data_IF_703406693432
#
_entry.id   IF_703406693432
#
_cell.length_a   1.000
_cell.length_b   1.000
_cell.length_c   1.000
_cell.angle_alpha   90.00
_cell.angle_beta   90.00
_cell.angle_gamma   90.00
#
_symmetry.space_group_name_H-M   'P 1'
#
loop_
_entity.id
_entity.type
_entity.pdbx_description
1 polymer ?
#
# COMPACT_ATOMS: atom_id res chain seq x y z
N UNK A 1 46.14 -49.84 -22.06
CA UNK A 1 46.29 -48.51 -22.54
C UNK A 1 45.10 -48.62 -23.06
N UNK A 2 45.01 -48.99 -24.38
CA UNK A 2 44.40 -48.69 -25.62
C UNK A 2 42.75 -49.20 -25.15
N UNK A 3 42.52 -50.68 -24.34
CA UNK A 3 41.12 -51.15 -23.97
C UNK A 3 40.44 -50.38 -22.95
N UNK A 4 41.34 -49.87 -22.24
CA UNK A 4 41.12 -49.08 -20.66
C UNK A 4 40.50 -47.58 -21.04
N UNK A 5 40.44 -46.98 -22.19
CA UNK A 5 40.54 -45.83 -22.84
C UNK A 5 39.04 -46.04 -23.61
N UNK A 6 38.91 -47.14 -24.28
CA UNK A 6 37.32 -47.85 -24.15
C UNK A 6 36.29 -47.40 -23.80
N UNK A 7 36.63 -48.33 -22.88
CA UNK A 7 35.39 -48.45 -21.41
C UNK A 7 35.37 -47.14 -20.60
N UNK A 8 36.48 -46.03 -20.75
CA UNK A 8 36.28 -44.61 -19.86
C UNK A 8 36.12 -43.65 -21.34
N UNK A 9 35.42 -44.32 -22.41
CA UNK A 9 35.61 -42.23 -23.42
C UNK A 9 34.20 -42.36 -23.16
N UNK A 10 33.08 -42.58 -23.08
CA UNK A 10 32.50 -41.80 -22.53
C UNK A 10 32.17 -40.99 -21.49
N UNK A 11 33.24 -40.99 -20.25
CA UNK A 11 32.82 -40.22 -19.43
C UNK A 11 34.08 -39.33 -19.22
N UNK A 12 34.95 -39.83 -20.31
CA UNK A 12 36.21 -38.63 -20.46
C UNK A 12 34.90 -37.37 -21.93
N UNK A 13 34.46 -38.03 -22.53
CA UNK A 13 33.72 -37.40 -23.41
C UNK A 13 32.77 -36.23 -22.74
N UNK A 14 31.72 -36.82 -22.14
CA UNK A 14 30.95 -36.13 -20.98
C UNK A 14 32.19 -34.97 -20.33
N UNK A 15 33.03 -35.07 -19.60
CA UNK A 15 34.04 -34.06 -18.86
C UNK A 15 34.74 -33.11 -19.80
N UNK A 16 34.76 -33.56 -20.98
CA UNK A 16 35.43 -32.40 -22.29
C UNK A 16 33.98 -31.70 -23.04
N UNK A 17 33.04 -32.14 -22.90
CA UNK A 17 31.59 -31.38 -22.68
C UNK A 17 31.40 -30.17 -21.67
N UNK A 18 30.95 -30.77 -20.76
CA UNK A 18 30.95 -30.26 -19.53
C UNK A 18 31.95 -29.08 -19.43
N UNK A 19 33.46 -29.40 -19.04
CA UNK A 19 34.50 -27.95 -19.04
C UNK A 19 34.06 -26.97 -20.24
N UNK A 20 33.61 -27.25 -21.30
CA UNK A 20 33.02 -26.51 -22.99
C UNK A 20 31.90 -26.04 -22.41
N UNK A 21 30.90 -26.47 -21.54
CA UNK A 21 29.67 -25.74 -21.31
C UNK A 21 30.20 -24.81 -19.94
N UNK A 22 30.84 -25.12 -19.24
CA UNK A 22 31.57 -24.35 -18.20
C UNK A 22 31.77 -22.91 -18.41
N UNK A 23 32.80 -22.91 -19.51
CA UNK A 23 33.11 -21.75 -20.21
C UNK A 23 32.17 -20.96 -20.40
N UNK A 24 31.23 -21.81 -21.10
CA UNK A 24 29.81 -20.83 -21.44
C UNK A 24 29.17 -20.06 -19.95
N UNK A 25 29.21 -20.74 -19.56
CA UNK A 25 28.29 -20.24 -17.96
C UNK A 25 28.77 -19.69 -17.30
N UNK A 26 30.28 -19.68 -17.11
CA UNK A 26 31.17 -18.59 -16.66
C UNK A 26 30.85 -17.19 -17.07
N UNK A 27 31.20 -17.21 -18.75
CA UNK A 27 30.80 -15.69 -19.39
C UNK A 27 29.52 -15.60 -18.98
N UNK A 28 28.31 -16.24 -19.16
CA UNK A 28 26.79 -16.25 -18.27
C UNK A 28 26.73 -15.33 -17.22
N UNK A 29 27.24 -16.28 -16.35
CA UNK A 29 27.35 -15.83 -15.07
C UNK A 29 28.20 -14.20 -14.86
N UNK A 30 29.65 -13.94 -15.27
CA UNK A 30 29.90 -12.65 -15.32
C UNK A 30 29.14 -11.33 -15.52
N UNK A 31 28.59 -12.15 -17.08
CA UNK A 31 27.59 -10.93 -17.77
C UNK A 31 26.58 -10.25 -17.00
N UNK A 32 25.64 -11.53 -16.15
CA UNK A 32 24.83 -11.21 -15.27
C UNK A 32 25.58 -10.68 -13.96
N UNK A 33 26.48 -10.93 -13.38
CA UNK A 33 27.04 -10.00 -12.11
C UNK A 33 27.50 -9.16 -12.58
N UNK A 34 28.31 -8.60 -13.68
CA UNK A 34 28.70 -6.81 -14.04
C UNK A 34 27.24 -6.58 -14.17
N UNK A 35 26.29 -6.71 -14.80
CA UNK A 35 25.00 -6.35 -14.66
C UNK A 35 24.19 -6.07 -13.61
N UNK A 36 24.21 -6.68 -12.37
CA UNK A 36 23.52 -6.55 -10.82
C UNK A 36 24.76 -5.68 -10.21
N UNK A 37 26.35 -5.42 -10.60
CA UNK A 37 26.92 -4.73 -10.28
C UNK A 37 26.29 -3.03 -10.18
N UNK A 38 26.38 -3.27 -11.96
CA UNK A 38 26.04 -1.85 -12.35
C UNK A 38 24.56 -1.18 -12.10
N UNK A 39 23.68 -2.16 -11.76
CA UNK A 39 22.37 -1.66 -11.18
C UNK A 39 22.36 -1.15 -9.64
N UNK A 40 23.69 -1.92 -9.05
CA UNK A 40 23.86 -1.26 -7.37
C UNK A 40 24.34 -0.68 -7.31
N UNK A 41 25.06 0.12 -8.60
CA UNK A 41 25.63 1.58 -8.56
C UNK A 41 25.02 2.46 -8.86
N UNK A 42 24.03 2.52 -9.59
CA UNK A 42 22.79 3.29 -10.25
C UNK A 42 21.86 3.00 -9.02
N UNK A 43 21.28 2.43 -8.71
CA UNK A 43 20.37 2.47 -7.77
C UNK A 43 21.23 3.34 -6.10
N UNK A 44 22.42 2.66 -5.71
CA UNK A 44 23.61 3.52 -5.05
C UNK A 44 23.63 5.45 -5.42
N UNK A 45 23.83 5.87 -6.34
CA UNK A 45 23.78 6.96 -7.22
C UNK A 45 22.46 7.52 -7.17
N UNK A 46 21.31 6.99 -7.46
CA UNK A 46 19.70 7.31 -7.04
C UNK A 46 19.43 7.96 -5.67
N UNK A 47 19.82 6.69 -4.54
CA UNK A 47 19.75 6.73 -3.15
C UNK A 47 20.43 8.16 -3.20
N UNK A 48 21.57 8.31 -3.06
CA UNK A 48 22.43 9.30 -2.59
C UNK A 48 22.00 10.68 -3.34
N UNK A 49 21.81 10.69 -4.65
CA UNK A 49 20.53 12.20 -4.72
C UNK A 49 19.56 12.35 -3.99
N UNK A 50 19.07 11.54 -4.17
CA UNK A 50 17.28 11.76 -3.41
C UNK A 50 17.47 12.31 -1.48
N UNK A 51 19.39 11.71 -1.08
CA UNK A 51 19.18 11.55 0.36
C UNK A 51 19.34 13.48 -0.02
N UNK A 52 20.24 13.85 -0.55
CA UNK A 52 20.66 15.21 -0.82
C UNK A 52 19.52 16.23 -1.08
N UNK A 53 18.03 15.73 -2.06
CA UNK A 53 17.01 16.56 -2.33
C UNK A 53 15.98 16.42 -0.88
N UNK A 54 16.16 15.11 0.22
CA UNK A 54 15.67 15.19 1.26
C UNK A 54 15.87 16.08 2.13
N UNK A 55 17.71 16.29 2.57
CA UNK A 55 17.97 17.09 2.93
C UNK A 55 17.79 18.72 2.84
N UNK A 56 17.63 18.78 1.55
CA UNK A 56 17.65 20.40 0.97
C UNK A 56 16.31 20.73 1.52
N UNK A 57 15.46 19.44 1.17
CA UNK A 57 13.89 20.14 1.34
C UNK A 57 13.55 20.03 2.55
N UNK A 58 14.31 19.39 3.68
CA UNK A 58 14.07 19.88 4.93
C UNK A 58 14.20 20.78 5.68
N UNK A 59 15.81 21.84 4.51
CA UNK A 59 16.01 22.94 5.33
C UNK A 59 14.82 23.87 4.75
N UNK A 60 14.26 23.51 3.74
CA UNK A 60 12.96 24.17 3.12
C UNK A 60 11.64 24.42 3.90
N UNK A 61 11.53 22.84 4.02
CA UNK A 61 10.45 22.91 4.67
C UNK A 61 10.69 23.58 6.25
N UNK A 62 11.36 23.31 7.28
CA UNK A 62 11.64 24.64 8.29
C UNK A 62 11.32 25.68 7.97
N UNK A 63 11.96 26.84 7.45
CA UNK A 63 11.63 27.74 6.71
C UNK A 63 10.44 28.32 6.42
N UNK A 64 9.87 27.48 5.70
CA UNK A 64 8.29 27.64 5.06
C UNK A 64 7.40 27.35 6.56
N UNK A 65 7.67 26.15 7.42
CA UNK A 65 7.26 25.88 8.68
C UNK A 65 7.42 27.55 9.84
N UNK A 66 8.34 28.01 10.19
CA UNK A 66 8.22 29.06 10.22
C UNK A 66 8.02 30.30 10.05
N UNK A 67 7.81 30.76 8.33
CA UNK A 67 7.35 31.79 7.88
C UNK A 67 5.28 31.26 8.14
N UNK A 68 5.18 30.17 7.75
CA UNK A 68 3.49 29.55 8.41
C UNK A 68 3.22 30.81 10.60
N UNK A 69 4.46 30.16 10.77
CA UNK A 69 3.61 30.57 12.35
C UNK A 69 4.01 31.86 12.73
N UNK A 70 5.01 32.63 11.76
CA UNK A 70 4.69 34.02 12.04
C UNK A 70 3.62 34.78 11.15
N UNK A 71 2.87 33.95 10.19
CA UNK A 71 2.07 35.09 9.54
C UNK A 71 0.60 34.48 9.90
N UNK A 72 0.52 33.25 10.89
CA UNK A 72 -0.55 33.06 11.74
C UNK A 72 -0.64 33.11 12.42
N UNK A 73 0.39 33.45 13.32
CA UNK A 73 0.65 34.33 15.02
C UNK A 73 0.41 36.26 14.30
N UNK A 74 0.24 36.45 13.30
CA UNK A 74 0.08 37.72 12.94
C UNK A 74 -1.03 38.32 12.25
N UNK A 75 -1.83 37.06 11.56
CA UNK A 75 -3.22 36.75 11.37
C UNK A 75 -4.25 36.87 13.05
N UNK A 76 -3.82 35.47 13.68
CA UNK A 76 -4.56 35.88 15.13
C UNK A 76 -4.12 37.07 15.46
N UNK A 77 -3.41 38.02 16.06
CA UNK A 77 -3.02 38.71 16.26
C UNK A 77 -4.13 40.18 15.95
N UNK A 78 -4.05 40.42 14.29
CA UNK A 78 -5.05 40.88 13.61
C UNK A 78 -6.14 40.99 14.12
N UNK A 79 -6.82 39.71 13.71
CA UNK A 79 -8.27 39.28 14.69
C UNK A 79 -8.35 39.71 15.76
N UNK A 80 -7.62 39.17 16.63
CA UNK A 80 -7.92 39.73 18.09
C UNK A 80 -8.09 41.01 17.89
N UNK A 81 -7.29 41.83 17.98
CA UNK A 81 -7.41 43.27 18.01
C UNK A 81 -8.64 43.72 16.91
N UNK A 82 -9.08 43.43 15.99
CA UNK A 82 -9.99 43.34 15.01
C UNK A 82 -11.65 43.59 16.28
N UNK A 83 -11.53 42.35 16.71
CA UNK A 83 -12.85 41.90 17.71
C UNK A 83 -12.63 42.84 19.44
N UNK A 84 -11.66 43.17 19.35
CA UNK A 84 -11.47 44.12 20.47
C UNK A 84 -11.36 45.63 20.44
N UNK A 85 -11.07 46.00 18.76
CA UNK A 85 -11.96 47.16 18.75
C UNK A 85 -13.83 47.12 18.02
N UNK A 86 -14.13 46.64 17.73
CA UNK A 86 -15.61 46.27 16.96
C UNK A 86 -16.33 45.82 18.47
N UNK A 87 -15.86 45.41 19.57
CA UNK A 87 -16.54 45.19 20.53
C UNK A 87 -16.54 46.62 21.62
N UNK A 88 -15.02 47.63 21.27
CA UNK A 88 -15.25 48.59 21.98
C UNK A 88 -14.52 48.07 23.12
N UNK A 89 -13.64 47.01 23.19
CA UNK A 89 -13.14 46.47 24.06
C UNK A 89 -11.92 47.25 24.89
N UNK A 90 -11.08 47.70 23.46
CA UNK A 90 -10.07 48.84 24.55
C UNK A 90 -9.67 49.98 25.10
N UNK A 91 -11.17 50.62 24.68
CA UNK A 91 -11.56 51.72 25.82
C UNK A 91 -11.85 51.30 26.93
N UNK A 92 -11.97 50.37 27.28
CA UNK A 92 -12.01 49.89 28.81
C UNK A 92 -11.04 49.94 29.56
N UNK A 93 -11.18 50.26 31.13
CA UNK A 93 -10.13 49.98 32.28
C UNK A 93 -9.79 48.46 32.09
N UNK A 94 -8.75 48.48 33.05
CA UNK A 94 -9.09 46.55 33.39
C UNK A 94 -10.00 46.71 34.96
N UNK A 95 -10.50 47.07 35.55
CA UNK A 95 -11.97 47.13 36.28
C UNK A 95 -12.59 46.59 35.93
N UNK A 96 -13.11 47.55 34.64
CA UNK A 96 -14.37 47.13 33.76
C UNK A 96 -13.98 45.59 33.02
N UNK A 97 -13.00 45.73 32.52
CA UNK A 97 -12.73 44.03 31.65
C UNK A 97 -12.91 43.02 32.97
N UNK A 98 -12.35 43.49 34.32
CA UNK A 98 -12.96 42.35 35.14
C UNK A 98 -14.31 41.97 35.11
N UNK A 99 -15.09 43.36 35.78
CA UNK A 99 -16.18 43.31 35.86
C UNK A 99 -17.28 42.58 34.82
N UNK A 100 -16.91 42.60 33.21
CA UNK A 100 -17.18 42.19 32.35
C UNK A 100 -17.40 40.53 32.71
N UNK A 101 -15.97 39.90 32.90
CA UNK A 101 -15.93 38.23 33.47
C UNK A 101 -16.13 38.04 34.51
N UNK A 102 -16.69 38.62 35.20
CA UNK A 102 -17.30 38.06 36.19
C UNK A 102 -18.87 37.72 35.99
N UNK A 103 -19.27 38.90 35.03
CA UNK A 103 -20.90 38.59 35.14
C UNK A 103 -21.04 37.87 33.88
N UNK A 104 -20.00 37.24 32.96
CA UNK A 104 -20.05 36.57 31.95
C UNK A 104 -20.20 35.16 32.61
N UNK A 105 -19.39 35.14 33.99
CA UNK A 105 -19.31 33.36 35.07
C UNK A 105 -20.30 33.57 35.66
N UNK A 106 -21.55 34.47 35.74
CA UNK A 106 -22.58 34.88 36.52
C UNK A 106 -23.43 34.62 36.38
N UNK A 107 -23.80 35.49 34.87
CA UNK A 107 -24.90 34.99 33.90
C UNK A 107 -24.70 33.70 32.99
N UNK A 108 -23.70 33.08 32.54
CA UNK A 108 -23.36 32.51 31.55
C UNK A 108 -23.39 33.40 30.14
N UNK A 109 -22.91 32.63 28.82
CA UNK A 109 -23.14 33.22 27.79
C UNK A 109 -23.34 31.90 26.85
N UNK A 110 -24.52 31.38 26.20
CA UNK A 110 -24.41 30.96 25.30
C UNK A 110 -24.31 30.62 24.10
N UNK A 111 -24.24 31.82 23.51
CA UNK A 111 -24.44 32.34 22.46
C UNK A 111 -23.50 33.36 21.95
N UNK A 112 -22.58 33.65 21.27
CA UNK A 112 -21.44 35.42 21.32
C UNK A 112 -22.05 36.87 21.50
N UNK A 113 -23.88 36.70 20.32
CA UNK A 113 -24.47 38.22 21.01
C UNK A 113 -24.49 37.82 21.91
N UNK A 114 -24.97 37.18 23.13
CA UNK A 114 -24.97 37.38 24.16
C UNK A 114 -23.93 38.51 25.28
N UNK A 115 -23.07 38.36 24.62
CA UNK A 115 -21.53 39.22 25.45
C UNK A 115 -22.01 40.94 25.05
N UNK A 116 -22.76 41.40 23.64
CA UNK A 116 -22.88 42.94 23.50
C UNK A 116 -23.73 43.68 24.69
N UNK A 117 -25.01 42.77 25.34
CA UNK A 117 -25.73 43.54 26.32
C UNK A 117 -25.28 43.76 27.85
N UNK A 118 -23.95 42.55 27.71
CA UNK A 118 -23.06 42.80 29.32
C UNK A 118 -21.86 43.63 29.05
N UNK A 119 -21.44 43.48 27.98
CA UNK A 119 -20.22 44.92 27.42
C UNK A 119 -21.01 46.15 27.54
N UNK A 120 -22.03 46.48 26.84
CA UNK A 120 -22.41 47.72 26.72
C UNK A 120 -23.13 47.95 27.89
N UNK A 121 -23.60 47.34 29.14
CA UNK A 121 -24.33 47.40 30.55
C UNK A 121 -22.85 47.77 31.30
N UNK A 122 -21.31 47.14 30.80
CA UNK A 122 -20.33 47.90 31.67
C UNK A 122 -19.97 49.34 31.06
N UNK A 123 -20.14 49.48 29.91
CA UNK A 123 -19.78 50.67 29.22
C UNK A 123 -20.84 51.95 29.63
N UNK A 124 -22.04 51.33 30.11
CA UNK A 124 -23.43 52.14 30.64
C UNK A 124 -23.01 53.19 31.92
N UNK A 125 -22.17 51.68 32.80
CA UNK A 125 -21.90 52.25 33.90
C UNK A 125 -20.67 53.21 34.55
N UNK A 126 -19.49 53.06 33.20
CA UNK A 126 -18.62 53.85 33.12
C UNK A 126 -19.08 55.50 32.92
N UNK A 127 -20.24 55.54 31.82
CA UNK A 127 -20.40 57.11 31.67
C UNK A 127 -21.42 57.78 32.37
N UNK A 128 -21.69 57.39 33.94
CA UNK A 128 -22.65 58.18 34.42
C UNK A 128 -22.47 59.70 34.33
N UNK A 129 -23.66 59.82 33.55
CA UNK A 129 -23.95 61.90 33.45
C UNK A 129 -23.98 62.22 31.51
N UNK A 130 -23.72 61.14 30.69
CA UNK A 130 -24.07 61.83 29.27
C UNK A 130 -25.30 61.02 28.80
N UNK A 131 -26.17 62.14 28.09
CA UNK A 131 -27.97 61.48 27.34
C UNK A 131 -27.56 60.51 26.51
N UNK A 132 -26.64 60.09 25.93
CA UNK A 132 -26.40 59.39 24.46
C UNK A 132 -24.75 58.55 24.94
N UNK A 133 -24.56 56.96 25.16
CA UNK A 133 -23.30 56.68 24.74
C UNK A 133 -23.35 56.18 23.44
N UNK A 134 -21.72 56.39 22.74
CA UNK A 134 -21.64 55.85 22.03
C UNK A 134 -21.78 54.38 21.87
N UNK A 135 -22.67 53.77 20.56
CA UNK A 135 -22.95 52.75 20.44
C UNK A 135 -21.40 51.86 20.19
N UNK A 136 -20.76 50.76 20.03
CA UNK A 136 -19.74 50.00 19.46
C UNK A 136 -20.23 49.97 17.73
N UNK A 137 -19.00 49.85 17.41
CA UNK A 137 -19.32 48.92 15.80
C UNK A 137 -20.21 47.69 15.77
N UNK A 138 -19.55 47.34 16.81
CA UNK A 138 -20.48 45.66 16.75
C UNK A 138 -21.72 45.98 17.05
N UNK A 139 -22.70 47.01 17.90
CA UNK A 139 -23.76 46.96 18.41
C UNK A 139 -24.68 47.66 17.72
N UNK A 140 -23.91 48.62 16.78
CA UNK A 140 -24.50 49.67 15.06
C UNK A 140 -25.15 47.98 14.15
N UNK A 141 -23.92 47.16 14.14
CA UNK A 141 -23.79 46.14 12.90
C UNK A 141 -25.01 44.68 13.68
N UNK A 142 -24.83 44.91 14.86
CA UNK A 142 -25.69 43.71 14.94
C UNK A 142 -27.31 44.13 15.56
N UNK A 143 -27.56 45.43 16.20
CA UNK A 143 -28.94 45.81 15.57
C UNK A 143 -29.30 46.58 14.02
N UNK A 144 -28.72 46.49 13.16
CA UNK A 144 -29.04 46.58 11.81
C UNK A 144 -29.04 45.20 11.34
N UNK A 145 -28.51 43.69 11.81
CA UNK A 145 -29.18 42.40 11.43
C UNK A 145 -30.24 42.45 12.12
N UNK A 146 -30.66 42.26 13.48
CA UNK A 146 -31.75 41.94 14.36
C UNK A 146 -32.95 42.90 12.99
N UNK A 147 -33.01 43.82 12.60
CA UNK A 147 -33.90 44.63 12.29
C UNK A 147 -34.17 43.87 10.75
N UNK A 148 -33.23 43.62 10.09
CA UNK A 148 -33.33 42.60 8.69
C UNK A 148 -33.73 40.76 9.02
N UNK A 149 -33.47 40.79 10.31
CA UNK A 149 -33.52 39.34 10.49
C UNK A 149 -35.07 39.21 10.74
N UNK A 150 -35.81 40.70 11.75
CA UNK A 150 -36.83 40.59 11.87
C UNK A 150 -38.11 40.66 10.63
N UNK A 151 -37.33 41.69 9.47
CA UNK A 151 -38.43 41.74 8.38
C UNK A 151 -38.15 40.18 7.88
N UNK A 152 -37.11 39.50 7.44
CA UNK A 152 -36.75 37.84 6.99
C UNK A 152 -37.80 37.35 7.75
N UNK A 153 -37.87 37.47 9.31
CA UNK A 153 -38.50 36.04 9.63
C UNK A 153 -40.22 36.26 9.55
N UNK A 154 -40.51 37.50 9.43
CA UNK A 154 -41.96 37.82 8.72
C UNK A 154 -42.34 37.85 7.19
N UNK A 155 -41.36 37.65 6.57
CA UNK A 155 -41.97 36.89 5.41
C UNK A 155 -41.67 35.18 5.37
N UNK A 156 -40.58 35.13 6.02
CA UNK A 156 -40.47 33.44 5.95
C UNK A 156 -41.58 33.10 6.70
N UNK A 157 -42.46 33.42 7.92
CA UNK A 157 -43.41 33.13 8.49
C UNK A 157 -45.12 33.43 7.59
N UNK A 158 -44.65 34.24 6.85
CA UNK A 158 -45.89 34.64 5.71
C UNK A 158 -45.56 33.87 4.42
N UNK A 159 -44.88 33.47 3.97
CA UNK A 159 -44.25 32.12 2.78
C UNK A 159 -44.65 30.90 2.98
N UNK A 160 -44.45 30.71 4.91
CA UNK A 160 -44.48 29.28 4.92
C UNK A 160 -46.21 29.46 5.79
N UNK A 161 -46.74 30.37 5.52
CA UNK A 161 -48.35 30.08 5.70
C UNK A 161 -49.14 30.15 4.25
N UNK A 162 -48.69 30.46 3.40
CA UNK A 162 -48.92 30.45 2.05
C UNK A 162 -48.95 29.31 1.43
N UNK A 163 -47.71 28.96 1.80
CA UNK A 163 -47.48 27.29 1.60
C UNK A 163 -47.99 25.94 2.18
N UNK A 164 -48.83 26.24 3.56
CA UNK A 164 -49.77 25.36 4.31
C UNK A 164 -51.31 25.87 3.49
N UNK A 165 -51.23 26.95 3.17
CA UNK A 165 -52.47 27.69 2.33
C UNK A 165 -52.90 26.79 1.28
N UNK A 166 -51.75 26.53 0.63
CA UNK A 166 -51.56 25.80 -0.55
C UNK A 166 -51.96 24.21 -0.36
N UNK A 167 -50.79 23.47 -0.04
CA UNK A 167 -51.32 22.06 1.32
C UNK A 167 -52.75 22.28 1.31
N UNK A 168 -53.38 23.05 1.93
CA UNK A 168 -54.82 22.18 2.59
C UNK A 168 -55.42 22.79 1.17
N UNK A 169 -55.86 23.51 0.09
CA UNK A 169 -56.43 23.89 -0.93
C UNK A 169 -56.40 22.65 -1.68
N UNK A 170 -55.20 22.55 -1.88
CA UNK A 170 -54.80 21.07 -2.75
C UNK A 170 -55.00 19.39 -1.90
N UNK A 171 -54.96 19.63 -0.61
CA UNK A 171 -55.84 18.42 -0.16
C UNK A 171 -57.24 18.33 0.13
N UNK A 172 -57.96 19.99 -0.04
CA UNK A 172 -59.29 19.88 -0.21
C UNK A 172 -59.60 19.49 -1.86
N UNK A 173 -58.86 20.16 -2.86
CA UNK A 173 -59.12 19.46 -4.23
C UNK A 173 -59.09 17.99 -4.16
N UNK A 174 -57.91 17.73 -4.16
CA UNK A 174 -58.01 15.98 -4.06
C UNK A 174 -59.25 15.37 -3.59
N UNK A 175 -59.55 15.67 -2.21
CA UNK A 175 -60.64 15.02 -1.62
C UNK A 175 -62.20 15.11 -2.26
N UNK A 176 -62.12 16.82 -3.10
CA UNK A 176 -63.05 16.67 -3.81
C UNK A 176 -63.43 16.06 -4.48
N UNK A 177 -61.93 16.02 -5.71
CA UNK A 177 -62.02 15.12 -7.13
C UNK A 177 -62.06 13.42 -6.52
N UNK A 178 -62.04 13.31 -5.85
CA UNK A 178 -61.98 11.72 -5.16
C UNK A 178 -63.62 11.19 -4.68
N UNK A 179 -64.54 12.18 -4.08
CA UNK A 179 -65.63 12.38 -3.83
C UNK A 179 -66.47 12.48 -5.24
N UNK A 180 -65.86 13.20 -6.08
CA UNK A 180 -66.58 13.43 -7.07
C UNK A 180 -66.47 11.72 -8.61
N UNK A 181 -65.31 11.71 -8.20
CA UNK A 181 -65.26 10.86 -9.10
C UNK A 181 -66.14 9.53 -8.57
N UNK A 182 -66.07 9.09 -6.82
CA UNK A 182 -66.65 7.91 -6.90
C UNK A 182 -68.34 8.10 -7.20
N UNK A 183 -68.65 9.49 -6.63
CA UNK A 183 -70.19 9.35 -7.13
C UNK A 183 -70.16 9.55 -8.81
N UNK A 184 -69.50 9.96 -9.71
CA UNK A 184 -69.55 9.54 -11.08
C UNK A 184 -69.63 8.10 -11.31
N UNK A 185 -68.92 7.15 -10.17
CA UNK A 185 -69.08 5.93 -10.26
C UNK A 185 -70.09 5.18 -9.72
N UNK A 186 -70.91 5.66 -9.06
CA UNK A 186 -72.25 5.40 -8.32
C UNK A 186 -73.35 5.90 -9.23
N UNK A 187 -73.09 6.89 -10.13
CA UNK A 187 -73.96 7.06 -11.40
C UNK A 187 -73.91 6.15 -12.24
N UNK A 188 -72.80 5.68 -12.89
CA UNK A 188 -72.20 4.76 -13.64
C UNK A 188 -73.15 3.56 -13.46
N UNK A 189 -72.96 2.72 -12.21
CA UNK A 189 -73.56 2.23 -11.67
C UNK A 189 -74.82 1.82 -11.80
N UNK A 190 -75.40 3.29 -11.25
CA UNK A 190 -76.83 3.33 -11.23
C UNK A 190 -77.85 3.13 -12.80
N UNK A 191 -76.71 3.39 -13.88
CA UNK A 191 -77.04 3.53 -15.03
C UNK A 191 -77.05 2.03 -15.98
N UNK A 192 -76.58 1.49 -15.27
CA UNK A 192 -76.49 -0.39 -15.82
C UNK A 192 -77.41 -1.16 -14.78
N UNK A 193 -78.12 -0.48 -13.95
CA UNK A 193 -79.27 -1.26 -13.37
C UNK A 193 -80.76 -1.29 -14.48
N UNK A 194 -80.29 -0.82 -15.71
CA UNK A 194 -81.02 -0.58 -17.14
C UNK A 194 -81.27 -1.22 -18.16
N UNK A 195 -80.66 -2.35 -18.22
CA UNK A 195 -80.07 -3.30 -19.44
C UNK A 195 -79.83 -4.64 -19.11
N UNK A 196 -80.71 -5.64 -19.24
CA UNK A 196 -80.44 -7.11 -19.36
C UNK A 196 -79.27 -7.52 -20.43
N UNK A 197 -78.52 -8.14 -20.66
CA UNK A 197 -77.96 -9.31 -20.62
C UNK A 197 -76.55 -10.10 -20.39
N UNK A 198 -76.29 -11.19 -19.44
CA UNK A 198 -74.78 -12.01 -19.88
C UNK A 198 -74.67 -12.63 -21.15
N UNK A 199 -73.66 -11.85 -21.36
CA UNK A 199 -72.42 -13.52 -20.83
C UNK A 199 -71.33 -13.25 -21.45
N UNK A 200 -70.14 -13.54 -21.35
CA UNK A 200 -68.48 -14.40 -21.41
C UNK A 200 -68.33 -13.79 -22.48
N UNK A 201 -66.79 -12.98 -22.55
CA UNK A 201 -65.37 -13.42 -22.51
C UNK A 201 -64.56 -12.93 -23.03
N UNK A 202 -63.28 -13.48 -22.31
CA UNK A 202 -62.00 -12.79 -22.68
C UNK A 202 -61.33 -12.40 -23.94
N UNK A 203 -60.39 -11.37 -24.72
CA UNK A 203 -59.48 -11.06 -24.92
C UNK A 203 -59.05 -9.80 -25.71
N UNK A 204 -57.61 -9.78 -25.17
CA UNK A 204 -56.58 -8.94 -25.89
C UNK A 204 -56.49 -8.68 -27.25
N UNK A 205 -56.41 -7.12 -27.14
CA UNK A 205 -55.91 -6.11 -28.03
C UNK A 205 -55.32 -4.85 -28.19
N UNK A 206 -54.19 -4.50 -28.04
CA UNK A 206 -54.16 -3.11 -28.53
C UNK A 206 -54.13 -3.53 -30.17
N UNK A 207 -54.30 -1.75 -31.02
CA UNK A 207 -53.60 -0.91 -30.87
C UNK A 207 -54.58 0.67 -31.24
N UNK A 208 -54.30 1.74 -31.09
CA UNK A 208 -54.49 3.03 -32.23
C UNK A 208 -55.35 3.90 -32.49
N UNK A 209 -55.15 4.87 -32.05
CA UNK A 209 -55.67 6.44 -32.66
C UNK A 209 -56.93 6.82 -32.99
N UNK A 210 -57.50 7.85 -32.64
CA UNK A 210 -57.50 8.89 -32.97
C UNK A 210 -58.54 10.02 -32.37
N UNK A 211 -58.23 11.77 -32.32
CA UNK A 211 -58.80 12.11 -31.52
C UNK A 211 -59.95 13.10 -31.48
N UNK A 212 -60.88 13.98 -31.01
CA UNK A 212 -60.25 15.46 -30.62
C UNK A 212 -60.66 16.09 -29.73
N UNK A 213 -60.02 17.18 -29.21
CA UNK A 213 -60.06 18.59 -28.63
C UNK A 213 -61.35 18.55 -27.39
N UNK A 214 -60.38 18.98 -26.12
CA UNK A 214 -61.67 19.92 -25.29
C UNK A 214 -60.28 20.69 -24.81
N UNK A 215 -60.84 22.20 -25.37
CA UNK A 215 -60.45 23.49 -24.74
C UNK A 215 -59.71 23.83 -23.56
N UNK A 216 -58.42 24.09 -23.65
CA UNK A 216 -58.01 24.78 -22.90
C UNK A 216 -58.69 26.25 -22.92
N UNK A 217 -59.31 25.73 -21.10
CA UNK A 217 -59.91 27.35 -20.42
C UNK A 217 -58.68 27.54 -19.21
N UNK A 218 -58.04 28.59 -20.13
CA UNK A 218 -56.87 29.10 -19.53
C UNK A 218 -57.57 29.85 -17.91
N UNK A 219 -56.84 28.89 -16.93
CA UNK A 219 -56.86 29.41 -15.49
C UNK A 219 -55.51 30.38 -15.60
N UNK A 220 -55.67 31.34 -15.45
CA UNK A 220 -54.95 32.70 -15.17
C UNK A 220 -53.51 31.85 -14.31
N UNK A 221 -52.57 31.83 -15.23
CA UNK A 221 -51.72 31.78 -14.30
C UNK A 221 -50.96 32.67 -13.44
N UNK A 222 -51.40 33.32 -12.49
CA UNK A 222 -50.83 34.41 -11.80
C UNK A 222 -49.36 33.67 -11.40
N UNK A 223 -48.64 34.62 -11.65
CA UNK A 223 -47.23 34.24 -11.66
C UNK A 223 -46.72 33.03 -10.21
N UNK A 224 -46.46 32.05 -10.59
CA UNK A 224 -46.06 30.92 -9.41
C UNK A 224 -44.45 31.90 -9.49
N UNK A 225 -44.93 32.72 -7.76
CA UNK A 225 -43.78 33.19 -7.82
C UNK A 225 -43.25 31.91 -6.72
N UNK A 226 -41.97 31.13 -7.19
CA UNK A 226 -41.57 29.95 -6.31
C UNK A 226 -41.10 30.54 -4.97
N UNK A 227 -41.87 30.32 -3.90
CA UNK A 227 -42.18 30.31 -2.56
C UNK A 227 -41.05 29.88 -2.03
N UNK A 228 -39.82 30.27 -2.21
CA UNK A 228 -38.28 29.81 -1.68
C UNK A 228 -37.72 30.96 -0.73
N UNK A 229 -38.03 29.83 0.40
CA UNK A 229 -37.82 30.40 1.63
C UNK A 229 -36.44 31.68 1.55
N UNK A 230 -36.24 33.10 1.98
CA UNK A 230 -34.72 33.72 2.16
C UNK A 230 -34.02 33.09 3.19
N UNK A 231 -33.01 33.42 2.82
CA UNK A 231 -31.45 32.76 3.36
C UNK A 231 -31.17 33.27 4.77
N UNK A 232 -30.84 32.62 5.47
CA UNK A 232 -30.02 32.86 6.94
C UNK A 232 -28.74 33.67 6.76
N UNK A 233 -28.60 34.88 6.57
CA UNK A 233 -27.75 35.68 7.44
C UNK A 233 -26.84 35.02 8.66
N UNK A 234 -25.57 34.85 8.76
CA UNK A 234 -24.70 34.97 9.61
C UNK A 234 -24.93 36.19 10.76
N UNK A 235 -24.82 36.18 11.45
CA UNK A 235 -25.29 37.56 12.34
C UNK A 235 -23.64 37.88 12.55
N UNK A 236 -23.26 38.85 12.58
CA UNK A 236 -21.97 39.64 12.41
C UNK A 236 -20.75 39.49 13.28
N UNK A 237 -21.26 39.56 14.41
CA UNK A 237 -20.25 38.68 15.95
C UNK A 237 -19.97 37.51 15.47
N UNK A 238 -20.68 36.65 14.91
CA UNK A 238 -20.27 35.25 14.54
C UNK A 238 -19.51 35.77 13.77
N UNK A 239 -19.53 36.37 12.59
CA UNK A 239 -18.83 36.42 11.27
C UNK A 239 -17.20 36.33 11.78
N UNK A 240 -17.17 37.55 12.91
CA UNK A 240 -15.78 37.96 13.60
C UNK A 240 -15.09 36.69 14.25
N UNK A 241 -15.64 36.21 15.08
CA UNK A 241 -15.05 34.69 15.63
C UNK A 241 -15.00 33.69 14.55
N UNK A 242 -15.60 33.77 13.66
CA UNK A 242 -14.98 32.53 12.78
C UNK A 242 -13.71 33.11 11.46
N UNK A 243 -13.82 34.52 11.85
CA UNK A 243 -12.82 34.78 10.59
C UNK A 243 -11.32 35.16 11.75
N UNK A 244 -11.29 34.58 13.11
CA UNK A 244 -10.56 34.98 14.39
C UNK A 244 -10.64 32.82 14.01
N UNK A 245 -11.55 31.93 13.63
CA UNK A 245 -11.33 30.85 13.63
C UNK A 245 -10.34 30.23 12.15
N UNK A 246 -10.48 30.99 11.35
CA UNK A 246 -10.14 31.05 9.78
C UNK A 246 -8.43 31.37 9.87
N UNK A 247 -8.32 32.24 10.75
CA UNK A 247 -6.81 32.49 11.61
C UNK A 247 -6.06 31.67 12.28
N UNK A 248 -7.19 30.92 12.93
CA UNK A 248 -6.39 29.73 13.52
C UNK A 248 -6.16 28.65 12.91
N UNK A 249 -7.27 28.00 12.55
CA UNK A 249 -6.97 27.05 10.57
C UNK A 249 -5.83 27.53 9.48
N UNK A 250 -5.03 28.55 9.69
CA UNK A 250 -4.60 29.65 8.61
C UNK A 250 -3.10 28.25 8.38
N UNK A 251 -2.78 27.99 7.00
CA UNK A 251 -1.51 27.70 6.81
C UNK A 251 -1.21 27.65 5.41
N UNK A 252 0.10 28.17 5.47
CA UNK A 252 0.74 28.38 4.44
C UNK A 252 0.57 27.27 3.13
N UNK A 253 0.30 28.12 1.94
CA UNK A 253 0.10 26.87 0.46
C UNK A 253 1.45 26.16 0.53
N UNK A 254 2.25 27.39 0.45
CA UNK A 254 3.97 27.03 -0.10
C UNK A 254 4.51 25.85 1.50
N UNK A 255 4.55 26.30 2.31
CA UNK A 255 4.42 25.29 3.84
C UNK A 255 3.78 23.70 3.35
N UNK A 256 2.39 23.97 2.98
CA UNK A 256 1.75 22.79 2.83
C UNK A 256 2.39 21.67 1.99
N UNK A 257 2.68 22.39 0.49
CA UNK A 257 3.28 22.36 -0.68
C UNK A 257 4.70 21.38 -0.40
N UNK A 258 5.75 21.66 0.09
CA UNK A 258 7.06 21.82 1.00
C UNK A 258 6.81 20.32 1.87
N UNK A 259 5.80 20.39 3.11
CA UNK A 259 5.93 19.11 3.36
C UNK A 259 5.32 17.75 2.79
N UNK A 260 4.79 18.05 2.04
CA UNK A 260 4.24 16.97 0.87
C UNK A 260 5.36 16.61 -0.09
N UNK A 261 6.04 17.41 -0.15
CA UNK A 261 7.61 17.22 -1.32
C UNK A 261 8.27 15.96 -0.30
N UNK A 262 8.46 16.72 0.55
CA UNK A 262 9.42 15.90 1.69
C UNK A 262 8.87 14.46 1.63
N UNK A 263 7.71 14.46 2.24
CA UNK A 263 7.00 13.26 2.76
C UNK A 263 7.33 12.35 1.42
N UNK A 264 6.71 12.71 0.43
CA UNK A 264 7.03 11.87 -1.15
C UNK A 264 8.50 11.57 -1.29
N UNK A 265 9.77 12.60 -1.51
CA UNK A 265 11.01 12.32 -1.65
C UNK A 265 11.47 11.27 -0.52
N UNK A 266 11.08 11.12 0.79
CA UNK A 266 11.69 10.76 1.65
C UNK A 266 11.10 9.08 1.80
N UNK A 267 9.68 9.40 1.43
CA UNK A 267 9.32 7.52 0.80
C UNK A 267 10.17 7.34 -0.38
N UNK A 268 10.68 7.89 -1.08
CA UNK A 268 11.11 7.32 -2.30
C UNK A 268 12.68 6.78 -2.28
N UNK A 269 13.40 7.50 -1.17
CA UNK A 269 14.18 7.30 -0.63
C UNK A 269 14.07 6.29 0.57
N UNK A 270 13.48 6.38 1.04
CA UNK A 270 13.25 4.62 1.90
C UNK A 270 13.36 3.59 0.34
N UNK A 271 12.09 3.66 -0.64
CA UNK A 271 12.25 2.66 -1.17
C UNK A 271 13.40 1.96 -2.13
N UNK A 272 14.09 3.43 -2.28
CA UNK A 272 15.30 3.28 -2.84
C UNK A 272 16.36 2.48 -2.19
N UNK A 273 16.39 3.25 -0.87
CA UNK A 273 17.80 2.17 0.05
C UNK A 273 17.17 0.92 0.19
N UNK A 274 15.95 0.33 0.27
CA UNK A 274 15.21 -0.87 0.43
C UNK A 274 15.91 -1.66 -0.95
N UNK A 275 15.79 -0.83 -1.91
CA UNK A 275 15.99 -1.34 -3.16
C UNK A 275 17.90 -1.85 -3.17
N UNK A 276 18.64 -1.37 -2.52
CA UNK A 276 20.28 -1.05 -2.38
C UNK A 276 20.85 -2.23 -1.48
N UNK A 277 19.82 -1.86 -0.31
CA UNK A 277 19.95 -3.41 0.61
C UNK A 277 19.58 -4.84 0.29
N UNK A 278 18.61 -4.68 -0.84
CA UNK A 278 18.46 -6.26 -1.85
C UNK A 278 19.49 -6.84 -2.42
N UNK A 279 19.85 -5.78 -3.01
CA UNK A 279 21.11 -5.55 -4.25
C UNK A 279 21.87 -5.85 -3.44
N UNK A 280 22.60 -5.61 -2.42
CA UNK A 280 23.64 -5.84 -1.43
C UNK A 280 23.89 -6.93 -1.22
N UNK A 281 22.61 -7.27 -0.35
CA UNK A 281 22.36 -9.05 -0.13
C UNK A 281 22.56 -9.55 -1.00
N UNK A 282 22.29 -9.71 -2.43
CA UNK A 282 21.95 -10.16 -3.51
C UNK A 282 23.79 -10.35 -3.84
N UNK A 283 24.09 -9.76 -3.72
CA UNK A 283 25.82 -9.71 -4.53
C UNK A 283 26.92 -10.12 -2.95
N UNK A 284 26.42 -10.07 -2.06
CA UNK A 284 27.21 -10.60 -0.55
C UNK A 284 27.11 -12.08 -0.65
N UNK A 285 26.16 -13.34 -0.81
CA UNK A 285 26.38 -14.59 -1.23
C UNK A 285 27.41 -14.82 -1.74
N UNK A 286 28.09 -16.29 -1.46
CA UNK A 286 28.89 -16.84 -2.15
C UNK A 286 28.01 -17.62 -3.38
N UNK A 287 28.56 -17.41 -4.64
CA UNK A 287 27.74 -18.50 -5.77
C UNK A 287 29.08 -19.19 -6.21
N UNK A 288 29.99 -19.08 -4.99
CA UNK A 288 31.57 -20.47 -5.77
C UNK A 288 32.28 -19.48 -6.79
N UNK A 289 33.04 -20.28 -7.09
CA UNK A 289 34.28 -20.16 -8.02
C UNK A 289 33.59 -19.17 -9.32
N UNK A 290 34.16 -18.27 -9.84
CA UNK A 290 33.56 -17.64 -10.88
C UNK A 290 31.87 -17.28 -10.93
N UNK A 291 31.70 -17.24 -9.51
CA UNK A 291 30.43 -16.57 -9.82
C UNK A 291 29.45 -17.74 -10.61
N UNK A 292 29.77 -18.89 -10.58
CA UNK A 292 28.87 -20.06 -11.88
C UNK A 292 27.55 -20.32 -10.85
N UNK A 293 27.81 -20.61 -9.80
CA UNK A 293 26.31 -20.32 -9.72
C UNK A 293 25.32 -19.64 -9.96
N UNK A 294 25.82 -18.32 -9.81
CA UNK A 294 25.11 -16.82 -10.13
C UNK A 294 23.82 -17.10 -11.46
N UNK A 295 24.57 -17.60 -12.30
CA UNK A 295 23.91 -18.08 -13.67
C UNK A 295 22.80 -19.00 -13.58
N UNK A 296 22.86 -20.23 -12.30
CA UNK A 296 21.95 -21.05 -11.75
C UNK A 296 20.96 -20.45 -11.19
N UNK A 297 21.04 -19.62 -10.61
CA UNK A 297 20.01 -18.77 -9.66
C UNK A 297 18.53 -18.74 -10.14
N UNK A 298 17.84 -19.73 -9.70
CA UNK A 298 16.61 -19.49 -9.79
C UNK A 298 15.65 -20.26 -10.66
N UNK A 299 17.08 -21.15 -11.25
CA UNK A 299 16.93 -22.99 -12.44
C UNK A 299 16.51 -23.56 -11.65
N UNK A 300 15.69 -24.77 -12.53
CA UNK A 300 15.43 -25.74 -11.50
C UNK A 300 15.66 -27.22 -12.08
N UNK A 301 15.60 -27.94 -11.69
CA UNK A 301 15.93 -29.54 -12.22
C UNK A 301 14.96 -30.13 -11.84
N UNK A 302 14.57 -30.89 -13.12
CA UNK A 302 13.16 -31.74 -12.69
C UNK A 302 13.72 -33.56 -13.18
N UNK A 303 13.60 -34.32 -11.98
CA UNK A 303 13.98 -35.56 -12.77
C UNK A 303 12.07 -36.42 -12.28
N UNK A 304 11.68 -37.88 -12.84
CA UNK A 304 11.16 -38.62 -12.24
C UNK A 304 12.07 -39.70 -12.08
N UNK A 305 11.48 -40.28 -10.49
CA UNK A 305 12.25 -41.65 -9.82
C UNK A 305 11.13 -42.11 -8.90
N UNK A 306 10.86 -43.44 -9.88
CA UNK A 306 9.92 -44.15 -9.71
C UNK A 306 8.45 -43.50 -9.39
N UNK A 307 7.80 -43.09 -8.71
CA UNK A 307 6.28 -42.69 -8.74
C UNK A 307 6.11 -41.54 -8.40
N UNK A 308 7.23 -40.43 -8.12
CA UNK A 308 7.30 -39.19 -8.01
C UNK A 308 8.49 -38.28 -8.55
N UNK A 309 7.68 -37.14 -8.78
CA UNK A 309 8.33 -36.29 -9.58
C UNK A 309 9.29 -35.52 -8.47
N UNK A 310 11.02 -35.62 -8.40
CA UNK A 310 11.37 -34.63 -7.73
C UNK A 310 12.26 -33.53 -9.00
N UNK A 311 11.96 -32.23 -7.83
CA UNK A 311 12.46 -30.62 -8.63
C UNK A 311 13.74 -30.05 -7.38
N UNK A 312 14.39 -29.51 -7.94
CA UNK A 312 15.54 -29.15 -6.97
C UNK A 312 15.66 -27.55 -7.89
N UNK A 313 15.34 -26.25 -7.29
CA UNK A 313 15.74 -25.32 -7.74
C UNK A 313 17.00 -24.56 -6.87
N UNK A 314 17.93 -23.86 -7.36
CA UNK A 314 18.99 -23.29 -7.19
C UNK A 314 18.59 -21.95 -6.55
N UNK A 315 19.26 -21.66 -4.94
CA UNK A 315 18.90 -20.74 -4.00
C UNK A 315 18.04 -21.08 -3.85
N UNK A 316 16.89 -21.84 -3.85
CA UNK A 316 15.37 -21.86 -4.10
C UNK A 316 15.06 -23.13 -3.05
N UNK A 317 14.25 -24.08 -3.22
CA UNK A 317 13.46 -25.46 -2.57
C UNK A 317 14.10 -26.08 -3.53
N UNK A 318 13.78 -27.81 -2.81
CA UNK A 318 13.61 -28.93 -2.95
C UNK A 318 12.13 -29.76 -2.67
N UNK A 319 11.69 -30.51 -3.81
CA UNK A 319 10.33 -30.84 -3.68
C UNK A 319 9.98 -32.33 -4.23
N UNK A 320 9.22 -32.92 -3.69
CA UNK A 320 8.92 -33.94 -4.22
C UNK A 320 7.10 -33.95 -4.08
N UNK A 321 7.17 -33.87 -6.06
CA UNK A 321 5.89 -33.29 -5.91
C UNK A 321 4.91 -32.67 -5.40
N UNK A 322 4.08 -32.22 -4.34
CA UNK A 322 3.80 -31.10 -3.73
C UNK A 322 4.27 -30.94 -2.43
N UNK A 323 5.30 -31.78 -1.37
CA UNK A 323 5.84 -32.25 -0.69
C UNK A 323 7.36 -31.51 -0.19
N UNK A 324 7.06 -30.42 0.29
CA UNK A 324 8.64 -29.90 0.34
C UNK A 324 9.85 -30.74 0.89
N UNK A 325 11.36 -30.75 0.39
CA UNK A 325 12.02 -31.79 0.96
C UNK A 325 13.08 -30.90 1.97
N UNK A 326 13.11 -29.14 1.36
CA UNK A 326 13.83 -28.69 1.75
C UNK A 326 13.97 -27.00 1.08
N UNK A 327 14.70 -25.93 2.08
CA UNK A 327 15.14 -24.53 1.06
C UNK A 327 17.03 -24.61 1.34
N UNK A 328 17.23 -24.59 -0.37
CA UNK A 328 19.14 -24.82 -0.03
C UNK A 328 19.56 -23.53 1.05
N UNK A 329 20.59 -24.04 1.66
CA UNK A 329 21.37 -23.66 2.49
C UNK A 329 22.34 -23.14 1.52
N UNK A 330 23.06 -21.56 2.48
CA UNK A 330 24.20 -21.28 1.53
C UNK A 330 25.36 -22.52 1.38
N UNK A 331 25.33 -21.79 0.10
CA UNK A 331 26.86 -22.39 -0.43
C UNK A 331 28.15 -22.32 0.90
N UNK A 332 28.59 -23.53 1.46
CA UNK A 332 29.71 -23.49 2.42
C UNK A 332 31.01 -24.06 1.82
N UNK A 333 31.97 -24.03 2.00
CA UNK A 333 33.53 -24.01 1.50
C UNK A 333 33.49 -25.31 2.66
N UNK A 334 34.14 -26.06 1.65
CA UNK A 334 34.78 -27.58 2.86
C UNK A 334 34.98 -26.66 3.90
N UNK A 335 34.46 -26.93 4.93
CA UNK A 335 34.94 -26.95 6.74
C UNK A 335 35.62 -27.34 6.64
N UNK A 336 36.89 -27.05 7.88
CA UNK A 336 38.14 -27.52 7.84
C UNK A 336 37.89 -28.47 8.66
N UNK A 337 38.31 -29.64 8.47
CA UNK A 337 37.51 -31.33 9.25
C UNK A 337 38.84 -31.10 10.42
N UNK A 338 38.25 -30.55 11.32
CA UNK A 338 39.26 -29.98 12.78
C UNK A 338 39.39 -31.65 12.78
N UNK A 339 40.95 -32.39 12.34
CA UNK A 339 41.78 -32.97 13.53
C UNK A 339 42.98 -32.88 13.03
N UNK A 340 43.72 -31.53 13.74
CA UNK A 340 45.05 -31.48 13.64
C UNK A 340 45.04 -30.25 14.04
N UNK A 341 45.29 -29.77 15.13
CA UNK A 341 45.61 -27.87 14.91
C UNK A 341 47.45 -28.41 15.09
N UNK A 342 47.82 -28.07 14.19
CA UNK A 342 49.38 -27.51 14.24
C UNK A 342 49.61 -26.41 14.16
N UNK A 343 49.57 -25.39 14.99
CA UNK A 343 49.82 -23.62 14.99
C UNK A 343 50.92 -23.58 14.47
N UNK A 344 51.12 -23.44 13.22
CA UNK A 344 52.46 -23.11 12.74
C UNK A 344 52.31 -23.28 11.07
N UNK A 345 51.49 -22.38 10.44
CA UNK A 345 51.94 -22.17 8.83
C UNK A 345 51.13 -20.65 8.47
N UNK A 346 51.70 -19.93 8.06
CA UNK A 346 51.72 -18.56 7.73
C UNK A 346 50.60 -18.38 6.54
N UNK A 347 49.71 -17.28 6.90
CA UNK A 347 48.36 -16.89 5.96
C UNK A 347 48.96 -16.31 5.06
N UNK A 348 48.95 -16.74 4.29
CA UNK A 348 48.80 -17.04 2.71
C UNK A 348 47.63 -16.59 2.61
N UNK A 349 47.42 -15.33 2.19
CA UNK A 349 45.60 -14.51 2.02
C UNK A 349 45.64 -14.71 0.57
N UNK A 350 45.16 -16.07 0.28
CA UNK A 350 44.23 -16.12 -1.15
C UNK A 350 42.91 -16.80 -0.78
N UNK A 351 41.82 -16.44 -1.39
CA UNK A 351 40.94 -16.90 -0.77
C UNK A 351 40.54 -18.29 -1.51
N UNK A 352 41.10 -19.56 -0.57
CA UNK A 352 40.77 -21.12 -1.65
C UNK A 352 39.75 -21.09 -2.43
N UNK A 353 39.44 -21.38 -3.14
CA UNK A 353 38.38 -21.29 -4.06
C UNK A 353 37.61 -22.42 -3.49
N UNK A 354 36.15 -21.80 -3.33
CA UNK A 354 35.33 -22.34 -2.70
C UNK A 354 34.45 -23.83 -3.85
N UNK A 355 35.25 -24.85 -3.36
CA UNK A 355 34.90 -26.10 -4.50
C UNK A 355 33.78 -26.69 -4.11
N UNK A 356 32.60 -26.04 -4.56
CA UNK A 356 31.25 -27.27 -4.11
C UNK A 356 31.38 -27.75 -4.81
N UNK A 357 30.99 -28.83 -3.64
CA UNK A 357 30.72 -29.90 -4.02
C UNK A 357 29.51 -30.81 -3.83
N UNK A 358 28.61 -30.05 -3.05
CA UNK A 358 27.21 -30.67 -2.32
C UNK A 358 26.36 -29.69 -2.07
N UNK A 359 24.71 -29.56 -2.65
CA UNK A 359 23.89 -28.77 -1.80
C UNK A 359 22.90 -29.72 -1.02
N UNK A 360 22.66 -28.99 0.02
CA UNK A 360 22.08 -28.85 1.15
C UNK A 360 20.78 -28.26 1.00
N UNK A 361 19.69 -29.05 1.11
CA UNK A 361 18.42 -28.40 1.31
C UNK A 361 18.09 -28.98 2.56
N UNK A 362 17.52 -28.13 3.62
CA UNK A 362 17.05 -28.55 4.74
C UNK A 362 15.35 -27.22 5.35
N UNK A 363 15.07 -28.04 6.59
CA UNK A 363 13.93 -27.38 6.99
C UNK A 363 12.44 -27.88 6.24
N UNK A 364 12.46 -28.61 5.43
CA UNK A 364 11.62 -29.85 4.56
C UNK A 364 10.11 -29.95 6.03
N UNK A 365 9.33 -30.43 5.19
CA UNK A 365 7.99 -30.45 5.04
C UNK A 365 8.32 -31.69 6.59
N UNK A 366 7.60 -31.69 7.49
CA UNK A 366 7.70 -32.33 8.70
C UNK A 366 7.43 -33.78 8.46
N UNK A 367 7.98 -34.85 8.72
CA UNK A 367 7.82 -36.28 8.33
C UNK A 367 6.95 -36.76 9.64
N UNK A 368 6.14 -37.47 9.50
CA UNK A 368 5.29 -38.19 10.34
C UNK A 368 5.99 -38.84 11.37
N UNK A 369 7.01 -40.01 10.70
CA UNK A 369 7.89 -40.49 11.73
C UNK A 369 9.29 -40.44 11.55
N UNK A 370 9.60 -39.30 11.35
CA UNK A 370 10.73 -38.84 11.24
C UNK A 370 11.19 -37.50 11.48
N UNK A 371 12.48 -36.77 11.30
CA UNK A 371 13.34 -35.57 11.34
C UNK A 371 11.79 -34.33 10.12
N UNK A 372 12.17 -33.57 10.11
CA UNK A 372 11.44 -32.91 8.90
C UNK A 372 12.84 -33.05 7.93
N UNK A 373 12.11 -33.17 6.62
CA UNK A 373 12.77 -33.89 5.61
C UNK A 373 13.37 -32.68 5.06
N UNK A 374 15.02 -33.40 4.15
CA UNK A 374 15.77 -33.16 3.64
C UNK A 374 16.57 -33.71 2.27
N UNK A 375 16.99 -32.99 1.77
CA UNK A 375 17.77 -33.59 0.79
C UNK A 375 18.90 -33.23 0.20
N UNK A 376 20.01 -33.83 0.39
CA UNK A 376 21.48 -33.63 0.15
C UNK A 376 22.04 -33.69 -1.33
N UNK A 377 22.11 -33.27 -1.89
CA UNK A 377 22.79 -32.82 -3.85
C UNK A 377 23.82 -32.93 -3.98
N UNK A 378 24.46 -34.39 -4.39
CA UNK A 378 25.99 -34.43 -4.63
C UNK A 378 26.09 -33.87 -6.42
N UNK A 379 27.30 -33.09 -6.30
CA UNK A 379 27.34 -32.58 -7.64
C UNK A 379 28.38 -33.44 -8.57
N UNK A 380 28.37 -33.81 -9.51
CA UNK A 380 29.15 -34.41 -10.35
C UNK A 380 29.50 -33.51 -11.58
N UNK A 381 30.44 -33.40 -11.97
CA UNK A 381 30.90 -32.62 -13.40
C UNK A 381 29.77 -33.67 -15.28
N UNK A 382 29.27 -32.63 -15.49
CA UNK A 382 28.04 -33.24 -16.81
C UNK A 382 28.29 -32.14 -17.58
N UNK A 383 28.11 -32.12 -18.90
CA UNK A 383 27.65 -31.13 -20.04
C UNK A 383 26.09 -30.52 -19.65
N UNK A 384 25.70 -29.55 -20.15
CA UNK A 384 23.88 -29.10 -20.13
C UNK A 384 23.33 -30.41 -21.40
N UNK A 385 22.53 -30.76 -21.19
CA UNK A 385 21.40 -29.96 -19.87
C UNK A 385 21.47 -30.38 -18.47
N UNK A 386 21.51 -29.96 -17.22
CA UNK A 386 21.58 -30.12 -15.67
C UNK A 386 20.77 -31.77 -15.80
N UNK A 387 20.99 -32.49 -15.53
CA UNK A 387 20.55 -34.20 -15.28
C UNK A 387 20.43 -34.24 -13.35
N UNK A 388 19.07 -34.92 -13.20
CA UNK A 388 19.05 -34.93 -12.13
C UNK A 388 18.79 -36.63 -11.84
N UNK A 389 19.98 -37.00 -11.25
CA UNK A 389 19.50 -38.72 -10.92
C UNK A 389 19.80 -39.29 -9.22
N UNK A 390 19.97 -40.81 -9.57
CA UNK A 390 20.37 -41.63 -8.24
C UNK A 390 19.68 -40.88 -7.03
N UNK A 391 18.20 -40.83 -7.28
CA UNK A 391 17.42 -40.04 -6.14
C UNK A 391 17.06 -41.01 -5.05
N UNK A 392 17.47 -41.20 -3.99
CA UNK A 392 17.60 -42.58 -2.97
C UNK A 392 17.03 -42.02 -1.53
N UNK A 393 16.07 -42.78 -0.52
CA UNK A 393 16.15 -42.35 0.47
C UNK A 393 16.89 -42.63 1.48
N UNK A 394 18.13 -42.95 1.66
CA UNK A 394 18.45 -44.12 2.59
C UNK A 394 18.32 -44.21 4.11
N UNK A 395 17.71 -42.88 4.59
CA UNK A 395 17.05 -43.10 5.61
C UNK A 395 15.69 -42.32 5.52
N UNK A 396 14.74 -42.68 6.56
CA UNK A 396 13.32 -42.32 6.60
C UNK A 396 13.10 -40.82 6.67
N UNK A 397 12.90 -40.24 5.33
CA UNK A 397 12.52 -38.47 5.34
C UNK A 397 13.49 -37.88 5.08
N UNK A 398 14.94 -38.40 4.69
CA UNK A 398 16.19 -37.93 3.88
C UNK A 398 16.32 -38.73 2.98
N UNK A 399 16.54 -37.94 2.03
CA UNK A 399 16.95 -37.62 0.66
C UNK A 399 18.46 -37.64 0.18
N UNK A 400 19.16 -38.12 -0.62
CA UNK A 400 20.02 -38.77 -1.19
C UNK A 400 20.17 -38.24 -2.98
N UNK A 401 20.09 -37.23 -3.59
CA UNK A 401 20.28 -37.39 -5.18
C UNK A 401 21.99 -36.90 -5.98
N UNK A 402 22.26 -36.94 -6.88
CA UNK A 402 23.35 -36.84 -7.76
C UNK A 402 23.07 -35.67 -9.08
N UNK A 403 23.70 -34.97 -8.55
CA UNK A 403 23.40 -33.77 -10.04
C UNK A 403 24.35 -33.29 -11.36
N UNK A 404 23.99 -33.85 -12.52
CA UNK A 404 25.36 -33.65 -13.27
C UNK A 404 25.09 -32.27 -14.00
N UNK A 405 26.08 -31.20 -13.94
CA UNK A 405 26.41 -29.91 -14.25
C UNK A 405 27.89 -29.57 -13.76
N UNK A 406 27.66 -28.59 -15.33
CA UNK A 406 28.63 -28.18 -15.82
C UNK A 406 29.60 -27.28 -14.82
N UNK A 407 28.18 -26.80 -13.62
CA UNK A 407 29.34 -25.91 -12.84
C UNK A 407 30.43 -26.03 -12.02
N UNK A 408 30.74 -27.28 -12.01
CA UNK A 408 31.51 -28.10 -11.21
C UNK A 408 32.80 -28.82 -11.78
N UNK A 409 32.84 -28.96 -13.08
CA UNK A 409 33.49 -29.55 -13.55
C UNK A 409 34.69 -28.42 -14.13
N UNK A 410 36.05 -29.11 -13.62
CA UNK A 410 37.12 -28.69 -13.34
C UNK A 410 38.34 -29.37 -13.63
N UNK A 411 39.22 -28.95 -14.72
CA UNK A 411 40.65 -29.62 -15.28
C UNK A 411 41.15 -30.94 -14.74
N UNK A 412 40.68 -30.48 -13.01
CA UNK A 412 41.79 -31.94 -12.19
C UNK A 412 40.45 -32.73 -12.34
N UNK A 413 39.80 -32.68 -12.38
CA UNK A 413 37.98 -34.14 -12.88
C UNK A 413 38.66 -34.63 -14.28
N UNK A 414 39.28 -34.10 -14.77
CA UNK A 414 39.97 -34.34 -16.07
C UNK A 414 41.22 -35.15 -16.10
N UNK A 415 41.76 -34.90 -15.33
CA UNK A 415 43.35 -35.09 -14.97
C UNK A 415 42.81 -36.70 -14.12
N UNK A 416 42.06 -36.35 -13.17
CA UNK A 416 41.37 -37.68 -12.46
C UNK A 416 41.33 -38.92 -12.85
N UNK A 417 40.24 -39.00 -14.19
CA UNK A 417 39.89 -39.43 -14.97
C UNK A 417 40.88 -40.15 -15.73
N UNK A 418 41.90 -39.47 -16.03
CA UNK A 418 42.91 -39.77 -17.22
C UNK A 418 43.76 -40.32 -16.10
N UNK A 419 44.00 -40.60 -15.20
CA UNK A 419 45.64 -40.47 -14.25
C UNK A 419 45.15 -42.05 -12.81
N UNK A 420 43.83 -42.33 -12.70
CA UNK A 420 43.31 -43.36 -11.91
C UNK A 420 43.88 -45.06 -12.63
N UNK A 421 44.60 -45.33 -12.09
CA UNK A 421 45.41 -47.06 -11.90
C UNK A 421 46.42 -46.95 -11.39
N UNK A 422 46.25 -47.62 -10.09
CA UNK A 422 47.28 -47.78 -9.29
C UNK A 422 46.25 -49.38 -8.60
N UNK A 423 45.38 -49.99 -9.43
CA UNK A 423 45.00 -51.07 -8.86
C UNK A 423 45.72 -52.18 -7.20
N UNK A 424 45.43 -51.43 -6.01
CA UNK A 424 45.68 -52.62 -4.97
C UNK A 424 45.33 -54.00 -5.31
N UNK A 425 45.88 -54.68 -6.08
CA UNK A 425 45.65 -55.95 -6.10
C UNK A 425 46.36 -56.78 -5.31
N UNK A 426 45.28 -57.04 -4.03
CA UNK A 426 45.55 -58.07 -3.17
C UNK A 426 46.10 -59.51 -3.54
N UNK A 427 47.18 -59.49 -3.20
CA UNK A 427 48.35 -61.18 -4.24
C UNK A 427 47.69 -61.87 -3.23
N UNK A 428 46.61 -63.01 -4.02
CA UNK A 428 46.03 -64.44 -3.95
C UNK A 428 47.76 -65.20 -3.73
N UNK A 429 47.34 -66.33 -3.32
CA UNK A 429 48.29 -67.12 -2.86
C UNK A 429 48.72 -68.25 -4.41
N UNK A 430 49.58 -68.38 -4.47
CA UNK A 430 50.56 -69.14 -5.53
C UNK A 430 50.61 -70.31 -4.77
N UNK A 431 49.66 -71.42 -4.54
CA UNK A 431 50.64 -72.83 -4.09
C UNK A 431 51.32 -73.53 -5.55
N UNK A 432 52.61 -73.36 -5.22
CA UNK A 432 53.89 -74.44 -6.32
C UNK A 432 53.84 -76.19 -5.52
N UNK A 433 53.15 -77.64 -6.51
CA UNK A 433 53.16 -78.57 -5.82
C UNK A 433 54.85 -78.45 -6.64
N UNK A 434 55.93 -79.05 -5.60
CA UNK A 434 57.11 -79.82 -5.95
C UNK A 434 56.92 -81.62 -6.24
N UNK A 435 57.27 -81.54 -7.02
CA UNK A 435 57.32 -83.54 -6.94
C UNK A 435 58.47 -83.81 -6.00
N UNK A 436 58.65 -84.82 -5.60
CA UNK A 436 59.44 -85.53 -4.39
C UNK A 436 60.58 -86.12 -5.63
N UNK A 437 61.54 -85.93 -5.32
CA UNK A 437 62.51 -86.57 -6.04
C UNK A 437 63.26 -87.42 -5.17
N UNK A 438 62.86 -89.01 -5.19
CA UNK A 438 63.98 -90.09 -4.48
C UNK A 438 65.27 -90.12 -4.51
#
# INVERSE_FOLDING_TARGET
MESFRADKKDLIEQVEAGLKDRVTLAAEAKKLWDEEQTKKAEIEVSATSLKVMVEQLEARKEEEERLEREEKEARIAASKLQILTQLGLQDLTKEQLTSIILEIGRKGVSAKHELLPIIRQEREAAHEGEEELPKTPMDELDEAFRERDDTRQKETRRIENLIEQRRKEEEKKAQEAKEALEKAAEEAAAAAEGGETSEATEAVAEPETEAPVAIEEEVPKEEEEDLTLPEVETRPIDLLYEELAASERYERSQAVLTRKQHEDTKNELADEEKKLAEAQKLLEKDYGADHLFFALRDKCVEAEAGKYKYKICFFGKATQDHTKLGDMEEIKGPEPSGEGSSEDAPALTEPAETIVTELKFSGGQKCWNGPNRSLTVKLECGPEPMELSEIEEPSTCVYSAKLRTPAVCSEADRERIMTFDSAQVAPHHIEIEVPATL
#
